data_IF_777550281068
#
_entry.id   IF_777550281068
#
_cell.length_a   1.000
_cell.length_b   1.000
_cell.length_c   1.000
_cell.angle_alpha   90.00
_cell.angle_beta   90.00
_cell.angle_gamma   90.00
#
_symmetry.space_group_name_H-M   'P 1'
#
loop_
_entity.id
_entity.type
_entity.pdbx_description
1 polymer ?
#
# COMPACT_ATOMS: atom_id res chain seq x y z
N UNK A 1 -22.81 -38.40 0.60
CA UNK A 1 -23.10 -37.16 1.53
C UNK A 1 -24.23 -36.30 0.94
N UNK A 2 -24.90 -35.45 1.62
CA UNK A 2 -26.09 -34.19 0.59
C UNK A 2 -24.75 -32.80 0.85
N UNK A 3 -24.85 -32.33 -0.04
CA UNK A 3 -23.94 -30.98 0.27
C UNK A 3 -25.21 -30.40 0.55
N UNK A 4 -25.29 -29.50 2.04
CA UNK A 4 -25.96 -28.38 3.07
C UNK A 4 -26.53 -27.39 1.76
N UNK A 5 -27.79 -27.00 2.08
CA UNK A 5 -28.19 -26.08 1.65
C UNK A 5 -27.52 -24.59 1.58
N UNK A 6 -26.64 -23.69 1.15
CA UNK A 6 -26.29 -22.43 1.54
C UNK A 6 -27.10 -21.34 2.39
N UNK A 7 -27.74 -21.17 3.32
CA UNK A 7 -28.71 -20.33 3.76
C UNK A 7 -27.75 -18.89 3.25
N UNK A 8 -28.24 -18.05 2.80
CA UNK A 8 -27.75 -16.68 2.48
C UNK A 8 -28.77 -16.16 3.48
N UNK A 9 -28.23 -16.12 4.70
CA UNK A 9 -28.12 -14.89 5.64
C UNK A 9 -27.73 -13.56 5.27
N UNK A 10 -29.20 -12.60 5.27
CA UNK A 10 -28.72 -10.76 4.40
C UNK A 10 -28.19 -10.25 5.80
N UNK A 11 -26.95 -10.08 5.36
CA UNK A 11 -25.90 -9.79 6.53
C UNK A 11 -25.65 -8.18 6.89
N UNK A 12 -27.06 -7.67 7.76
CA UNK A 12 -27.45 -6.65 7.43
C UNK A 12 -26.22 -5.57 8.18
N UNK A 13 -24.88 -5.95 8.35
CA UNK A 13 -23.49 -5.08 8.86
C UNK A 13 -23.30 -4.36 7.97
N UNK A 14 -23.56 -2.89 8.65
CA UNK A 14 -22.76 -2.13 7.53
C UNK A 14 -21.44 -2.33 6.59
N UNK A 15 -21.22 -2.35 6.01
CA UNK A 15 -19.73 -2.35 5.57
C UNK A 15 -18.76 -2.09 6.31
N UNK A 16 -18.07 -2.15 6.89
CA UNK A 16 -16.57 -0.88 7.34
C UNK A 16 -15.85 -0.08 6.93
N UNK A 17 -15.62 0.86 6.58
CA UNK A 17 -15.45 1.58 6.21
C UNK A 17 -13.92 1.21 5.72
N UNK A 18 -13.39 1.10 4.46
CA UNK A 18 -12.21 0.81 3.91
C UNK A 18 -11.09 1.95 4.40
N UNK A 19 -10.46 1.56 5.04
CA UNK A 19 -9.05 1.79 6.05
C UNK A 19 -7.90 1.63 4.76
N UNK A 20 -7.69 2.59 4.21
CA UNK A 20 -6.16 2.92 3.65
C UNK A 20 -5.19 2.78 4.64
N UNK A 21 -4.69 2.11 4.34
CA UNK A 21 -3.18 2.06 5.51
C UNK A 21 -2.05 2.62 4.15
N UNK A 22 -0.81 3.18 4.74
CA UNK A 22 0.09 4.04 4.11
C UNK A 22 1.17 3.06 3.68
N UNK A 23 2.07 3.20 2.46
CA UNK A 23 3.25 2.95 2.44
C UNK A 23 4.20 2.63 2.86
N UNK A 24 4.19 3.48 4.64
CA UNK A 24 5.02 3.14 5.12
C UNK A 24 4.37 2.01 6.32
N UNK A 25 3.23 2.39 6.75
CA UNK A 25 2.88 1.18 7.35
C UNK A 25 2.57 -0.08 6.67
N UNK A 26 2.58 -0.20 5.47
CA UNK A 26 2.39 -1.17 4.52
C UNK A 26 3.87 -2.10 4.78
N UNK A 27 5.04 -1.04 4.36
CA UNK A 27 6.73 -1.41 4.98
C UNK A 27 7.01 -1.97 5.61
N UNK A 28 6.28 -1.25 6.72
CA UNK A 28 6.71 -2.03 8.54
C UNK A 28 6.26 -3.32 8.32
N UNK A 29 4.82 -3.75 8.12
CA UNK A 29 3.84 -4.83 7.94
C UNK A 29 4.91 -5.66 7.57
N UNK A 30 5.31 -5.60 6.18
CA UNK A 30 6.25 -6.54 5.34
C UNK A 30 7.48 -7.23 6.31
N UNK A 31 8.35 -5.61 6.95
CA UNK A 31 9.56 -6.01 7.79
C UNK A 31 8.91 -6.70 8.43
N UNK A 32 8.03 -6.42 9.66
CA UNK A 32 7.89 -7.15 10.79
C UNK A 32 7.72 -8.89 10.52
N UNK A 33 6.95 -8.95 9.64
CA UNK A 33 6.39 -10.51 9.05
C UNK A 33 7.92 -11.30 8.46
N UNK A 34 9.05 -10.48 8.11
CA UNK A 34 9.82 -11.19 7.66
C UNK A 34 10.90 -11.43 8.60
N UNK A 35 11.02 -11.01 9.87
CA UNK A 35 11.12 -11.29 11.57
C UNK A 35 10.37 -12.33 12.08
N UNK A 36 9.32 -12.61 11.35
CA UNK A 36 8.53 -13.97 11.86
C UNK A 36 7.51 -13.82 12.94
N UNK A 37 7.32 -12.18 13.26
CA UNK A 37 6.08 -12.27 13.73
C UNK A 37 4.95 -12.44 13.35
N UNK A 38 3.91 -13.28 14.06
CA UNK A 38 2.62 -13.61 13.66
C UNK A 38 1.80 -12.79 13.03
N UNK A 39 0.90 -13.04 12.04
CA UNK A 39 -0.06 -11.99 11.44
C UNK A 39 -1.09 -11.65 12.59
N UNK A 40 -1.32 -12.29 13.04
CA UNK A 40 -2.35 -12.06 14.21
C UNK A 40 -1.80 -10.72 15.62
N UNK A 41 -0.46 -11.10 15.68
CA UNK A 41 0.33 -9.89 16.23
C UNK A 41 0.18 -8.67 15.45
N UNK A 42 0.73 -8.71 14.21
CA UNK A 42 0.96 -7.54 13.80
C UNK A 42 -0.50 -6.76 13.09
N UNK A 43 -1.58 -7.42 13.03
CA UNK A 43 -2.67 -7.02 12.64
C UNK A 43 -3.09 -6.54 14.31
N UNK A 44 -3.24 -6.74 15.39
CA UNK A 44 -3.13 -5.65 16.55
C UNK A 44 -2.26 -4.82 16.65
N UNK A 45 -0.95 -4.93 16.28
CA UNK A 45 -0.21 -3.27 16.13
C UNK A 45 -0.88 -2.41 15.41
N UNK A 46 -1.36 -3.24 14.32
CA UNK A 46 -1.95 -2.15 13.43
C UNK A 46 -3.19 -1.53 13.61
N UNK A 47 -3.59 -2.19 14.35
CA UNK A 47 -5.34 -2.31 14.21
C UNK A 47 -6.15 -2.81 13.04
N UNK A 48 -5.22 -3.87 12.55
CA UNK A 48 -5.43 -4.37 11.16
C UNK A 48 -6.08 -6.03 11.02
N UNK A 49 -7.30 -6.23 10.31
CA UNK A 49 -7.52 -7.88 10.33
C UNK A 49 -6.36 -8.45 10.32
N UNK A 50 -6.34 -9.50 10.34
CA UNK A 50 -5.55 -10.09 9.78
C UNK A 50 -5.04 -10.92 8.35
N UNK A 51 -6.56 -10.85 7.60
CA UNK A 51 -6.72 -10.64 6.18
C UNK A 51 -6.20 -10.25 6.00
N UNK A 52 -5.97 -8.94 6.25
CA UNK A 52 -5.85 -7.50 5.72
C UNK A 52 -3.85 -8.07 5.38
N UNK A 53 -3.85 -7.90 6.88
CA UNK A 53 -2.03 -8.42 6.64
C UNK A 53 -1.57 -9.26 6.29
N UNK A 54 -2.62 -10.63 5.61
CA UNK A 54 -2.30 -11.64 4.47
C UNK A 54 -2.12 -11.05 3.40
N UNK A 55 -2.73 -10.19 3.00
CA UNK A 55 -3.29 -9.50 1.74
C UNK A 55 -1.67 -8.40 1.24
N UNK A 56 -1.31 -7.89 2.46
CA UNK A 56 -0.60 -6.84 2.09
C UNK A 56 0.64 -8.10 2.19
N UNK A 57 1.07 -8.63 3.08
CA UNK A 57 2.21 -9.88 3.06
C UNK A 57 2.35 -10.63 1.13
N UNK A 58 1.45 -10.79 1.08
CA UNK A 58 1.03 -11.64 -0.33
C UNK A 58 1.23 -10.33 -1.57
N UNK A 59 1.54 -8.86 -1.11
CA UNK A 59 1.70 -8.15 -2.27
C UNK A 59 3.34 -7.33 -2.00
N UNK A 60 3.83 -8.20 -0.93
CA UNK A 60 5.16 -7.56 -0.56
C UNK A 60 6.26 -7.00 -1.81
N UNK A 61 6.33 -7.77 -2.54
CA UNK A 61 7.47 -7.10 -3.68
C UNK A 61 7.16 -6.24 -4.32
N UNK A 62 5.84 -6.02 -4.65
CA UNK A 62 5.14 -4.31 -5.02
C UNK A 62 5.51 -3.26 -4.21
N UNK A 63 5.35 -3.74 -3.08
CA UNK A 63 5.28 -2.92 -2.13
C UNK A 63 6.50 -2.06 -1.87
N UNK A 64 7.71 -3.10 -1.83
CA UNK A 64 9.18 -2.91 -2.46
C UNK A 64 9.73 -1.96 -3.22
N UNK A 65 9.04 -2.54 -4.83
CA UNK A 65 9.10 -1.87 -6.33
C UNK A 65 8.89 -0.52 -5.98
N UNK A 66 7.25 -0.25 -5.44
CA UNK A 66 6.60 1.23 -4.85
C UNK A 66 7.20 1.93 -3.83
N UNK A 67 8.18 1.42 -2.86
CA UNK A 67 9.26 2.42 -2.02
C UNK A 67 10.66 2.30 -3.01
N UNK A 68 10.66 1.84 -3.55
CA UNK A 68 12.20 2.11 -4.22
C UNK A 68 11.99 2.72 -5.52
N UNK A 69 11.17 2.94 -5.94
CA UNK A 69 10.36 3.84 -7.00
C UNK A 69 9.84 5.27 -6.29
N UNK A 70 9.26 5.62 -5.50
CA UNK A 70 8.63 6.47 -4.54
C UNK A 70 9.51 7.67 -4.39
N UNK A 71 9.64 8.64 -5.40
CA UNK A 71 9.36 10.23 -4.87
C UNK A 71 8.44 10.72 -4.16
N UNK A 72 9.06 11.61 -2.96
CA UNK A 72 7.96 11.73 -1.95
C UNK A 72 6.92 12.14 -2.32
N UNK A 73 5.80 12.60 -3.15
CA UNK A 73 4.72 13.40 -3.99
C UNK A 73 4.30 11.92 -4.28
N UNK A 74 4.79 10.73 -4.05
CA UNK A 74 3.69 9.31 -4.69
C UNK A 74 3.43 8.85 -3.07
N UNK A 75 4.48 8.82 -2.23
CA UNK A 75 3.99 8.41 -0.67
C UNK A 75 2.51 8.69 -0.10
N UNK A 76 2.42 10.01 -0.48
CA UNK A 76 1.34 10.97 0.42
C UNK A 76 0.02 10.25 -0.22
N UNK A 77 -0.60 9.87 -1.41
CA UNK A 77 -1.67 8.79 -1.27
C UNK A 77 -1.54 7.70 -2.44
N UNK A 78 -1.45 6.65 -1.61
CA UNK A 78 -1.67 5.50 -2.64
C UNK A 78 -3.14 4.77 -2.74
N UNK A 79 -4.01 5.66 -2.69
CA UNK A 79 -5.66 5.67 -2.36
C UNK A 79 -6.17 5.41 -4.07
N UNK A 80 -5.33 5.94 -4.82
CA UNK A 80 -6.05 6.03 -6.67
C UNK A 80 -5.13 5.32 -7.13
N UNK A 81 -5.45 4.55 -8.07
CA UNK A 81 -4.49 3.88 -9.45
C UNK A 81 -3.94 5.34 -10.31
N UNK A 82 -2.38 5.28 -10.36
CA UNK A 82 -1.83 5.94 -11.13
C UNK A 82 -1.85 5.54 -12.55
N UNK A 83 -2.73 6.44 -13.60
CA UNK A 83 -2.48 5.90 -14.95
C UNK A 83 -1.35 6.10 -15.35
N UNK A 84 -0.96 6.32 -16.56
CA UNK A 84 0.05 5.76 -17.32
C UNK A 84 0.79 7.49 -17.95
N UNK A 85 -0.15 8.10 -17.82
CA UNK A 85 -0.20 9.51 -18.18
C UNK A 85 0.31 10.68 -17.22
N UNK A 86 -0.73 9.85 -16.02
CA UNK A 86 0.21 11.00 -14.64
C UNK A 86 1.70 10.28 -14.10
N UNK A 87 1.86 9.06 -14.65
CA UNK A 87 3.27 8.96 -14.34
C UNK A 87 4.28 9.10 -15.12
N UNK A 88 3.62 9.15 -16.85
CA UNK A 88 4.73 9.94 -17.48
C UNK A 88 5.14 11.76 -17.20
N UNK A 89 3.65 12.37 -16.75
CA UNK A 89 3.90 13.32 -15.79
C UNK A 89 4.70 14.04 -14.85
N UNK A 90 4.30 13.16 -13.74
CA UNK A 90 5.53 12.80 -12.60
C UNK A 90 6.92 12.99 -12.94
N UNK A 91 7.35 12.05 -14.12
CA UNK A 91 8.77 11.44 -14.30
C UNK A 91 9.35 13.03 -14.80
N UNK A 92 8.59 13.67 -15.98
CA UNK A 92 8.99 14.97 -16.40
C UNK A 92 8.99 15.72 -15.42
N UNK A 93 8.00 16.49 -14.63
CA UNK A 93 8.27 17.10 -13.97
C UNK A 93 9.68 17.32 -12.61
N UNK A 94 9.48 15.66 -12.36
CA UNK A 94 10.80 15.36 -11.54
C UNK A 94 12.49 15.90 -12.45
N UNK A 95 12.45 15.49 -14.01
CA UNK A 95 13.69 15.74 -13.88
C UNK A 95 13.63 17.40 -14.30
N UNK A 96 12.55 17.92 -14.59
CA UNK A 96 12.48 19.28 -14.22
C UNK A 96 13.25 20.26 -13.20
N UNK A 97 12.89 19.58 -12.05
CA UNK A 97 12.71 19.89 -10.41
C UNK A 97 15.01 19.60 -10.45
N UNK A 98 14.86 18.77 -11.04
CA UNK A 98 16.38 18.06 -10.77
C UNK A 98 17.36 19.16 -11.51
N UNK A 99 17.01 19.63 -12.88
CA UNK A 99 17.44 20.19 -13.68
C UNK A 99 17.55 21.69 -12.57
N UNK A 100 17.00 22.53 -12.49
CA UNK A 100 16.35 23.61 -12.09
C UNK A 100 17.40 23.15 -10.55
N UNK A 101 17.54 22.99 -9.59
CA UNK A 101 18.09 22.34 -8.58
C UNK A 101 19.57 22.23 -8.55
N UNK A 102 20.35 21.89 -9.95
CA UNK A 102 21.94 21.91 -10.47
C UNK A 102 22.06 23.59 -10.99
N UNK A 103 21.12 23.63 -11.31
CA UNK A 103 21.37 25.59 -11.79
C UNK A 103 21.36 26.11 -10.56
N UNK A 104 20.78 25.86 -9.37
CA UNK A 104 21.08 27.05 -8.61
C UNK A 104 21.77 26.36 -7.61
N UNK A 105 22.61 25.61 -7.62
CA UNK A 105 23.83 25.26 -6.76
C UNK A 105 24.85 25.34 -7.40
N UNK A 106 25.10 25.96 -8.88
CA UNK A 106 26.11 26.90 -9.40
C UNK A 106 26.76 28.10 -9.45
N UNK A 107 25.47 28.84 -8.85
CA UNK A 107 25.63 29.93 -8.32
C UNK A 107 26.21 30.33 -7.09
#
# INVERSE_FOLDING_TARGET
MPKRPAVKTPSNVAKRPRVAATLDEKLDIVKRHEHRDGTSVIGRVHGLAPSTVHSIVKSADKIKEMAGSATPLTATKVTRFRDAEMESMERMLSKWIDDQTQHLKTE
#
